data_IF_515573379684
#
_entry.id   IF_515573379684
#
_cell.length_a   1.000
_cell.length_b   1.000
_cell.length_c   1.000
_cell.angle_alpha   90.00
_cell.angle_beta   90.00
_cell.angle_gamma   90.00
#
_symmetry.space_group_name_H-M   'P 1'
#
loop_
_entity.id
_entity.type
_entity.pdbx_description
1 polymer ?
#
# COMPACT_ATOMS: atom_id res chain seq x y z
N UNK A 1 43.18 -33.13 -15.72
CA UNK A 1 43.67 -31.32 -16.03
C UNK A 1 42.87 -31.41 -16.99
N UNK A 2 42.31 -31.59 -18.05
CA UNK A 2 41.85 -31.23 -19.35
C UNK A 2 40.08 -30.87 -18.95
N UNK A 3 39.47 -31.61 -18.21
CA UNK A 3 38.20 -32.18 -17.91
C UNK A 3 38.12 -30.66 -16.64
N UNK A 4 39.10 -30.44 -15.88
CA UNK A 4 38.77 -29.32 -15.13
C UNK A 4 39.26 -28.04 -15.69
N UNK A 5 39.63 -28.13 -15.93
CA UNK A 5 39.58 -26.94 -17.07
C UNK A 5 38.79 -26.52 -17.90
N UNK A 6 38.21 -27.46 -18.75
CA UNK A 6 37.42 -27.19 -19.54
C UNK A 6 35.63 -27.04 -19.18
N UNK A 7 35.43 -27.25 -17.38
CA UNK A 7 34.66 -27.54 -16.34
C UNK A 7 34.55 -25.58 -16.09
N UNK A 8 35.81 -25.47 -15.91
CA UNK A 8 36.01 -23.86 -14.87
C UNK A 8 35.87 -23.10 -15.87
N UNK A 9 36.62 -23.55 -17.70
CA UNK A 9 35.91 -22.52 -18.58
C UNK A 9 34.45 -22.20 -19.08
N UNK A 10 33.88 -23.52 -18.76
CA UNK A 10 32.23 -23.37 -19.20
C UNK A 10 31.41 -22.49 -17.80
N UNK A 11 32.04 -22.60 -16.59
CA UNK A 11 31.26 -22.02 -16.03
C UNK A 11 31.58 -20.29 -16.12
N UNK A 12 32.56 -19.39 -16.27
CA UNK A 12 33.53 -18.48 -16.62
C UNK A 12 32.49 -18.05 -17.96
N UNK A 13 32.21 -18.87 -19.53
CA UNK A 13 31.35 -18.52 -20.37
C UNK A 13 29.91 -18.28 -19.88
N UNK A 14 29.38 -18.85 -19.23
CA UNK A 14 28.19 -19.02 -18.17
C UNK A 14 28.04 -17.94 -17.54
N UNK A 15 28.65 -17.31 -17.10
CA UNK A 15 29.00 -15.80 -16.35
C UNK A 15 29.20 -14.53 -17.05
N UNK A 16 29.87 -14.67 -18.25
CA UNK A 16 29.63 -13.59 -18.58
C UNK A 16 28.74 -13.44 -19.94
N UNK A 17 27.86 -14.34 -20.64
CA UNK A 17 26.66 -14.71 -20.82
C UNK A 17 25.66 -14.05 -20.01
N UNK A 18 25.63 -14.39 -18.89
CA UNK A 18 24.76 -13.74 -17.53
C UNK A 18 24.92 -12.53 -17.86
N UNK A 19 26.03 -12.20 -17.49
CA UNK A 19 26.81 -10.71 -17.39
C UNK A 19 25.90 -9.83 -18.61
N UNK A 20 26.59 -10.10 -20.11
CA UNK A 20 26.13 -9.64 -20.79
C UNK A 20 24.57 -9.67 -21.15
N UNK A 21 23.88 -10.98 -20.52
CA UNK A 21 22.40 -11.05 -21.23
C UNK A 21 21.75 -9.78 -19.75
N UNK A 22 22.08 -9.67 -19.14
CA UNK A 22 21.91 -9.09 -17.67
C UNK A 22 22.12 -7.55 -18.00
N UNK A 23 23.19 -6.94 -18.24
CA UNK A 23 23.80 -5.52 -18.79
C UNK A 23 22.59 -5.29 -20.12
N UNK A 24 22.39 -6.22 -21.02
CA UNK A 24 21.30 -5.08 -22.31
C UNK A 24 19.45 -5.66 -21.93
N UNK A 25 19.47 -6.75 -20.98
CA UNK A 25 18.22 -6.84 -20.40
C UNK A 25 17.74 -6.01 -19.30
N UNK A 26 18.38 -5.85 -18.61
CA UNK A 26 17.95 -4.55 -17.42
C UNK A 26 18.29 -3.40 -17.91
N UNK A 27 19.35 -3.05 -18.70
CA UNK A 27 18.86 -1.97 -19.49
C UNK A 27 18.22 -1.10 -20.25
N UNK A 28 17.48 -2.34 -21.36
CA UNK A 28 16.00 -2.23 -21.70
C UNK A 28 14.73 -1.97 -20.35
N UNK A 29 14.80 -2.86 -19.31
CA UNK A 29 14.06 -2.52 -18.43
C UNK A 29 14.23 -1.44 -17.94
N UNK A 30 15.35 -1.11 -17.50
CA UNK A 30 15.19 0.39 -16.66
C UNK A 30 15.20 1.52 -17.60
N UNK A 31 15.47 1.41 -19.06
CA UNK A 31 14.84 2.23 -20.20
C UNK A 31 13.13 2.77 -20.17
N UNK A 32 12.64 1.44 -19.92
CA UNK A 32 11.35 1.36 -19.64
C UNK A 32 10.53 2.52 -18.29
N UNK A 33 11.36 2.17 -17.52
CA UNK A 33 10.91 2.65 -15.92
C UNK A 33 11.42 4.40 -16.31
N UNK A 34 12.07 4.63 -16.74
CA UNK A 34 12.85 6.46 -17.35
C UNK A 34 11.23 7.24 -17.85
N UNK A 35 10.52 6.29 -18.21
CA UNK A 35 8.88 6.72 -18.97
C UNK A 35 8.78 8.16 -18.59
N UNK A 36 8.43 9.66 -18.55
CA UNK A 36 8.43 10.27 -17.70
C UNK A 36 6.35 10.73 -17.72
N UNK A 37 5.84 9.73 -17.40
CA UNK A 37 4.22 9.54 -16.94
C UNK A 37 4.35 9.06 -16.55
N UNK A 38 2.94 9.10 -15.70
CA UNK A 38 2.26 8.22 -14.50
C UNK A 38 1.82 6.95 -14.24
N UNK A 39 2.02 6.41 -15.53
CA UNK A 39 1.47 4.91 -15.78
C UNK A 39 2.19 4.15 -14.99
N UNK A 40 3.55 3.88 -13.93
CA UNK A 40 3.91 3.14 -13.16
C UNK A 40 3.42 3.59 -11.75
N UNK A 41 3.30 4.86 -11.45
CA UNK A 41 2.65 5.74 -9.78
C UNK A 41 1.45 5.37 -10.13
N UNK A 42 0.65 5.34 -10.34
CA UNK A 42 -1.02 4.91 -10.87
C UNK A 42 -1.26 3.37 -10.91
N UNK A 43 -0.54 2.49 -11.19
CA UNK A 43 -0.21 0.88 -11.91
C UNK A 43 -0.80 0.27 -10.43
N UNK A 44 -1.92 -0.64 -10.41
CA UNK A 44 -2.36 -1.29 -9.42
C UNK A 44 -1.91 -2.72 -9.26
N UNK A 45 -0.85 -2.94 -9.94
CA UNK A 45 -0.14 -4.06 -9.89
C UNK A 45 0.65 -4.96 -9.18
N UNK A 46 0.74 -6.21 -8.40
CA UNK A 46 1.28 -6.49 -7.66
C UNK A 46 2.72 -6.42 -7.65
N UNK A 47 2.85 -6.87 -8.83
CA UNK A 47 4.75 -6.51 -9.78
C UNK A 47 5.53 -5.57 -9.53
N UNK A 48 4.49 -4.44 -9.81
CA UNK A 48 4.64 -2.80 -8.86
C UNK A 48 5.11 -2.71 -7.22
N UNK A 49 4.41 -3.25 -6.83
CA UNK A 49 4.30 -3.43 -5.33
C UNK A 49 5.72 -4.21 -4.55
N UNK A 50 5.48 -5.55 -5.10
CA UNK A 50 6.98 -5.90 -4.60
C UNK A 50 8.18 -5.55 -5.01
N UNK A 51 8.33 -4.64 -5.92
CA UNK A 51 9.69 -4.09 -6.54
C UNK A 51 10.19 -3.02 -5.78
N UNK A 52 11.06 -2.86 -5.14
CA UNK A 52 11.63 -1.83 -4.66
C UNK A 52 12.41 -1.26 -5.78
N UNK A 53 12.46 -0.82 -6.93
CA UNK A 53 13.37 -0.95 -7.74
C UNK A 53 12.27 0.18 -8.85
N UNK A 54 11.00 -0.30 -8.91
CA UNK A 54 9.65 -0.22 -9.39
C UNK A 54 9.89 1.35 -8.67
N UNK A 55 9.49 1.41 -7.43
CA UNK A 55 8.79 2.02 -6.39
C UNK A 55 9.50 3.14 -6.54
N UNK A 56 11.17 3.03 -6.21
CA UNK A 56 12.14 3.50 -5.67
C UNK A 56 12.27 4.74 -7.31
N UNK A 57 12.70 4.51 -8.16
CA UNK A 57 12.90 4.65 -9.52
C UNK A 57 11.73 5.92 -10.03
N UNK A 58 10.82 5.78 -9.23
CA UNK A 58 9.33 6.65 -9.69
C UNK A 58 9.20 7.49 -9.06
N UNK A 59 9.83 7.62 -7.70
CA UNK A 59 9.62 8.85 -6.44
C UNK A 59 10.21 10.13 -6.67
N UNK A 60 9.67 11.12 -7.06
CA UNK A 60 10.78 12.37 -7.41
C UNK A 60 10.18 13.15 -5.95
N UNK A 61 11.12 14.23 -6.17
CA UNK A 61 10.69 15.24 -5.09
C UNK A 61 9.17 15.92 -4.66
N UNK A 62 8.46 15.86 -5.92
CA UNK A 62 7.12 15.82 -6.52
C UNK A 62 5.97 15.12 -6.30
N UNK A 63 6.66 13.98 -5.68
CA UNK A 63 5.68 12.94 -5.46
C UNK A 63 5.50 12.26 -4.09
N UNK A 64 3.75 12.71 -3.31
CA UNK A 64 3.56 12.07 -2.36
C UNK A 64 3.53 10.44 -2.39
N UNK A 65 4.05 9.89 -1.24
CA UNK A 65 3.48 8.34 -1.53
C UNK A 65 2.39 8.16 -0.58
N UNK A 66 1.04 7.54 -0.87
CA UNK A 66 0.39 6.90 -0.48
C UNK A 66 0.27 5.72 -0.98
N UNK A 67 0.17 5.26 1.12
CA UNK A 67 -0.20 3.45 1.18
C UNK A 67 -1.66 3.48 1.57
N UNK A 68 -2.00 2.47 1.12
CA UNK A 68 -3.48 1.93 1.01
C UNK A 68 -4.10 0.84 0.58
N UNK A 69 -5.12 0.05 1.17
CA UNK A 69 -5.51 -0.89 0.17
C UNK A 69 -6.71 -0.91 -1.52
N UNK A 70 -7.69 -1.96 -1.13
CA UNK A 70 -8.94 -1.95 -1.86
C UNK A 70 -9.24 -0.32 -2.37
N UNK A 71 -9.12 0.87 -1.29
CA UNK A 71 -9.63 2.31 -1.60
C UNK A 71 -9.00 2.94 -2.65
N UNK A 72 -7.94 2.40 -2.93
CA UNK A 72 -6.82 2.67 -4.17
C UNK A 72 -6.98 2.10 -5.26
N UNK A 73 -8.07 1.33 -5.35
CA UNK A 73 -7.99 0.39 -6.29
C UNK A 73 -9.77 0.54 -7.00
N UNK A 74 -10.99 0.51 -5.65
CA UNK A 74 -12.08 0.51 -5.94
C UNK A 74 -12.85 1.40 -7.11
N UNK A 75 -12.24 2.72 -7.12
CA UNK A 75 -12.83 3.96 -8.23
C UNK A 75 -11.80 4.41 -8.72
N UNK A 76 -10.74 3.37 -8.96
CA UNK A 76 -9.79 4.32 -9.90
C UNK A 76 -9.86 4.91 -11.47
N UNK A 77 -10.78 4.54 -11.98
CA UNK A 77 -11.47 4.91 -13.06
C UNK A 77 -12.18 5.99 -13.14
N UNK A 78 -12.79 6.13 -12.20
CA UNK A 78 -13.62 7.62 -11.90
C UNK A 78 -12.78 8.81 -11.55
N UNK A 79 -13.40 10.06 -12.28
CA UNK A 79 -12.95 11.02 -12.20
C UNK A 79 -12.28 11.80 -11.44
N UNK A 80 -13.03 11.49 -10.11
CA UNK A 80 -12.70 12.19 -8.42
C UNK A 80 -11.73 11.23 -7.96
N UNK A 81 -10.88 10.37 -8.86
CA UNK A 81 -9.78 9.61 -8.06
C UNK A 81 -8.46 10.11 -8.53
N UNK A 82 -7.51 10.23 -7.20
CA UNK A 82 -6.29 11.06 -7.18
C UNK A 82 -5.58 10.89 -8.77
N UNK A 83 -6.06 9.60 -9.09
CA UNK A 83 -5.15 9.82 -10.64
C UNK A 83 -5.70 10.13 -11.60
N UNK A 84 -6.63 11.45 -11.21
CA UNK A 84 -7.60 12.20 -12.54
C UNK A 84 -7.18 13.82 -11.83
N UNK A 85 -6.90 13.49 -10.29
CA UNK A 85 -6.81 14.89 -10.00
C UNK A 85 -5.27 15.43 -9.92
N UNK A 86 -4.53 14.40 -9.28
CA UNK A 86 -3.03 14.85 -9.69
C UNK A 86 -2.15 14.09 -10.85
N UNK A 87 -2.61 14.26 -11.32
CA UNK A 87 -1.65 14.15 -13.11
C UNK A 87 -0.63 14.98 -13.48
N UNK A 88 -0.14 15.51 -12.50
CA UNK A 88 0.73 16.84 -13.06
C UNK A 88 2.85 16.55 -12.60
N UNK A 89 3.24 17.17 -13.57
CA UNK A 89 4.85 17.07 -13.49
C UNK A 89 5.34 17.55 -11.98
N UNK A 90 4.42 19.25 -11.51
CA UNK A 90 4.92 19.62 -10.51
C UNK A 90 4.31 18.98 -8.96
N UNK A 91 3.20 18.10 -9.43
CA UNK A 91 2.89 17.02 -8.83
C UNK A 91 2.44 16.07 -8.74
N UNK A 92 2.57 14.46 -8.14
CA UNK A 92 1.44 13.61 -8.31
C UNK A 92 2.06 12.59 -7.10
N UNK A 93 0.89 11.26 -7.50
CA UNK A 93 0.99 10.20 -6.33
C UNK A 93 1.83 9.20 -6.58
N UNK A 94 2.49 8.33 -5.98
CA UNK A 94 2.86 7.23 -5.76
C UNK A 94 1.73 6.46 -4.81
N UNK A 95 1.10 6.00 -5.75
CA UNK A 95 -0.16 5.10 -5.29
C UNK A 95 0.79 3.38 -4.80
N UNK A 96 0.25 3.28 -3.48
CA UNK A 96 1.00 1.70 -3.14
C UNK A 96 0.13 1.09 -2.47
N UNK A 97 -0.65 0.24 -2.97
CA UNK A 97 -1.58 -1.05 -2.62
C UNK A 97 -2.47 -1.23 -3.20
N UNK A 98 -3.82 -2.64 -3.11
CA UNK A 98 -4.40 -2.99 -3.58
C UNK A 98 -5.32 -4.10 -2.32
N UNK A 99 -6.08 -4.46 -2.45
CA UNK A 99 -7.22 -5.70 -1.69
C UNK A 99 -6.13 -6.44 -0.52
N UNK A 100 -6.49 -6.43 0.87
CA UNK A 100 -5.67 -6.65 1.30
C UNK A 100 -3.73 -6.20 1.61
N UNK A 101 -3.80 -4.90 1.38
CA UNK A 101 -2.58 -4.22 1.89
C UNK A 101 -3.07 -3.73 3.01
N UNK A 102 -2.35 -4.17 4.21
CA UNK A 102 -2.39 -3.98 5.45
C UNK A 102 -1.34 -3.24 6.39
N UNK A 103 -1.23 -2.81 7.58
CA UNK A 103 -0.25 -2.59 7.95
C UNK A 103 0.95 -2.99 7.68
N UNK A 104 1.34 -4.15 8.48
CA UNK A 104 2.63 -5.57 7.94
C UNK A 104 3.02 -5.07 6.49
N UNK A 105 2.17 -5.39 5.41
CA UNK A 105 2.72 -5.39 3.95
C UNK A 105 3.01 -3.78 3.78
N UNK A 106 2.34 -2.74 4.47
CA UNK A 106 3.20 -1.14 4.58
C UNK A 106 4.12 -1.23 5.32
N UNK A 107 4.40 -1.55 6.47
CA UNK A 107 5.94 -1.45 7.51
C UNK A 107 7.05 -2.28 6.74
N UNK A 108 6.31 -3.56 5.59
CA UNK A 108 7.20 -4.06 5.17
C UNK A 108 8.45 -3.36 3.78
N UNK A 109 7.47 -2.34 2.87
CA UNK A 109 7.25 -1.62 2.23
C UNK A 109 8.27 -0.75 2.38
N UNK A 110 7.69 0.61 3.47
CA UNK A 110 8.28 1.76 4.03
C UNK A 110 9.52 1.77 4.57
N UNK A 111 9.77 0.40 5.26
CA UNK A 111 11.22 0.15 5.47
C UNK A 111 12.15 -0.01 4.79
N UNK A 112 11.68 -0.89 3.46
CA UNK A 112 12.41 -1.08 2.33
C UNK A 112 12.93 0.69 1.65
N UNK A 113 11.87 1.38 1.75
CA UNK A 113 11.40 2.48 0.07
C UNK A 113 11.58 3.91 1.41
N UNK A 114 11.72 3.80 2.59
CA UNK A 114 11.47 5.09 3.22
C UNK A 114 12.66 5.80 2.93
N UNK A 115 13.86 5.53 3.28
CA UNK A 115 15.01 6.65 2.82
C UNK A 115 15.15 6.88 1.32
N UNK A 116 14.51 6.49 0.49
CA UNK A 116 14.72 6.89 -0.53
C UNK A 116 13.03 7.86 -0.92
N UNK A 117 12.09 8.13 -0.49
CA UNK A 117 11.04 9.42 -0.30
C UNK A 117 11.95 10.42 0.24
N UNK A 118 11.92 11.10 -1.27
CA UNK A 118 13.08 12.38 -1.74
C UNK A 118 12.34 13.97 -1.24
N UNK A 119 11.04 13.59 -0.65
CA UNK A 119 10.29 14.78 -0.39
C UNK A 119 9.76 14.67 1.72
N UNK A 120 10.11 13.59 1.97
CA UNK A 120 10.08 12.69 2.86
C UNK A 120 8.06 12.62 3.74
N UNK A 121 7.41 12.91 2.90
CA UNK A 121 6.20 12.73 3.04
C UNK A 121 5.43 11.62 2.63
N UNK A 122 4.87 10.88 3.58
CA UNK A 122 4.02 9.68 3.31
C UNK A 122 2.44 9.67 4.20
N UNK A 123 1.28 9.41 3.20
CA UNK A 123 -0.28 9.22 4.15
C UNK A 123 -0.16 7.36 3.78
N UNK A 124 -0.88 6.87 5.14
CA UNK A 124 -1.53 5.80 5.22
C UNK A 124 -3.09 6.02 5.45
N UNK A 125 -3.94 4.90 4.70
CA UNK A 125 -4.56 5.03 4.66
C UNK A 125 -5.07 4.09 5.86
N UNK A 126 -5.76 4.51 6.71
CA UNK A 126 -6.17 3.50 7.55
C UNK A 126 -8.26 3.25 7.64
N UNK A 127 -8.60 2.00 7.05
CA UNK A 127 -9.73 1.49 7.04
C UNK A 127 -10.55 0.76 7.90
N UNK A 128 -11.63 1.42 8.63
CA UNK A 128 -12.12 0.32 9.72
C UNK A 128 -12.17 -1.22 9.10
N UNK A 129 -12.65 -1.70 7.62
CA UNK A 129 -12.60 -3.14 7.71
C UNK A 129 -11.29 -3.89 7.95
N UNK A 130 -9.93 -3.34 8.29
CA UNK A 130 -8.67 -3.75 8.21
C UNK A 130 -8.75 -4.43 9.94
N UNK A 131 -9.92 -3.84 10.59
CA UNK A 131 -9.70 -4.13 12.17
C UNK A 131 -10.95 -5.39 12.08
N UNK A 132 -11.68 -5.39 11.73
CA UNK A 132 -12.97 -6.88 11.36
C UNK A 132 -12.10 -8.14 12.56
N UNK A 133 -11.14 -8.01 11.75
CA UNK A 133 -10.55 -9.87 12.05
C UNK A 133 -9.90 -9.68 12.93
N UNK A 134 -10.53 -10.66 14.24
CA UNK A 134 -9.73 -10.74 15.52
C UNK A 134 -8.21 -12.08 15.14
N UNK A 135 -8.34 -12.53 13.75
CA UNK A 135 -6.58 -12.99 13.49
C UNK A 135 -5.98 -11.95 12.96
N UNK A 136 -6.30 -10.93 12.54
CA UNK A 136 -5.63 -9.94 11.90
C UNK A 136 -6.11 -9.96 10.17
N UNK A 137 -5.21 -9.50 9.16
CA UNK A 137 -4.96 -10.09 8.01
C UNK A 137 -4.64 -11.40 7.82
N UNK A 138 -5.38 -12.24 6.96
CA UNK A 138 -5.50 -13.65 6.43
C UNK A 138 -4.07 -14.08 5.71
N UNK A 139 -3.38 -15.28 6.44
CA UNK A 139 -1.91 -15.40 6.38
C UNK A 139 -2.00 -15.91 4.52
N UNK A 140 -3.30 -16.43 3.83
CA UNK A 140 -2.89 -16.49 2.23
C UNK A 140 -2.86 -15.24 2.19
N UNK A 141 -3.37 -14.46 2.31
CA UNK A 141 -3.92 -12.88 1.55
C UNK A 141 -2.37 -12.47 1.72
N UNK A 142 -1.56 -12.54 3.41
CA UNK A 142 -0.44 -11.91 3.49
C UNK A 142 0.46 -12.73 2.45
N UNK A 143 0.52 -13.89 2.59
CA UNK A 143 1.61 -14.48 1.65
C UNK A 143 1.74 -13.92 0.39
N UNK A 144 0.61 -13.72 -0.04
CA UNK A 144 0.30 -13.36 -1.70
C UNK A 144 0.75 -12.13 -2.02
N UNK A 145 0.40 -11.05 -0.83
CA UNK A 145 0.71 -9.56 -0.95
C UNK A 145 2.67 -9.12 -0.54
N UNK A 146 2.83 -10.12 0.60
CA UNK A 146 4.42 -9.29 1.07
C UNK A 146 5.54 -9.95 -0.01
N UNK A 147 6.49 -8.57 -0.23
CA UNK A 147 7.32 -9.00 -0.82
C UNK A 147 9.10 -9.06 -0.38
N UNK A 148 9.33 -10.71 -0.80
CA UNK A 148 10.86 -11.03 0.02
C UNK A 148 11.86 -10.25 0.05
N UNK A 149 11.91 -9.22 -1.16
CA UNK A 149 13.16 -8.28 -1.35
C UNK A 149 12.36 -7.17 0.04
N UNK A 150 11.55 -6.55 0.07
CA UNK A 150 10.90 -5.59 1.21
C UNK A 150 11.11 -6.16 1.93
N UNK A 151 11.06 -6.86 2.73
CA UNK A 151 11.54 -7.92 4.20
C UNK A 151 13.03 -7.72 4.53
N UNK A 152 13.79 -8.20 3.27
CA UNK A 152 15.57 -8.19 3.21
C UNK A 152 15.59 -6.79 3.36
N UNK A 153 15.49 -6.21 3.03
CA UNK A 153 15.38 -4.27 2.51
C UNK A 153 15.34 -3.58 3.86
N UNK A 154 13.84 -4.09 4.35
CA UNK A 154 13.84 -3.58 5.87
C UNK A 154 14.32 -4.32 7.37
N UNK A 155 14.92 -5.37 6.93
CA UNK A 155 15.76 -6.12 7.59
C UNK A 155 17.27 -5.39 7.87
N UNK A 156 17.94 -5.00 6.32
CA UNK A 156 19.33 -5.05 6.15
C UNK A 156 19.45 -3.24 6.77
N UNK A 157 18.14 -2.09 6.53
CA UNK A 157 18.26 -0.90 6.82
C UNK A 157 18.64 -0.63 7.90
N UNK A 158 19.93 0.37 8.17
CA UNK A 158 20.58 0.55 9.31
C UNK A 158 19.67 1.53 9.94
N UNK A 159 19.03 2.26 9.68
CA UNK A 159 18.06 3.59 9.99
C UNK A 159 17.16 2.76 11.24
N UNK A 160 17.03 1.65 11.19
CA UNK A 160 15.67 0.92 11.48
C UNK A 160 16.22 0.48 13.05
N UNK A 161 15.76 0.84 14.34
CA UNK A 161 16.22 -0.05 14.97
C UNK A 161 16.35 -1.65 15.45
N UNK A 162 16.81 -1.91 16.50
CA UNK A 162 17.32 -3.64 16.34
C UNK A 162 15.87 -3.93 17.04
N UNK A 163 15.47 -3.48 18.07
CA UNK A 163 14.00 -3.23 18.51
C UNK A 163 12.68 -3.63 17.41
N UNK A 164 12.70 -2.58 16.55
CA UNK A 164 11.69 -2.36 15.47
C UNK A 164 12.02 -3.74 14.59
N UNK A 165 13.18 -3.70 14.12
CA UNK A 165 13.25 -5.13 13.07
C UNK A 165 12.75 -5.94 13.42
N UNK A 166 13.44 -6.19 15.16
CA UNK A 166 12.82 -7.94 16.13
C UNK A 166 11.44 -7.60 16.09
N UNK A 167 10.34 -7.00 16.46
CA UNK A 167 9.24 -6.83 16.50
C UNK A 167 8.47 -7.34 14.87
N UNK A 168 8.89 -6.80 14.14
CA UNK A 168 8.53 -6.81 12.86
C UNK A 168 8.80 -8.26 12.06
N UNK A 169 10.02 -8.33 12.14
CA UNK A 169 10.24 -10.22 11.52
C UNK A 169 10.01 -10.94 12.50
N UNK A 170 9.27 -10.81 13.88
CA UNK A 170 8.89 -11.94 14.77
C UNK A 170 7.09 -11.95 13.74
N UNK A 171 6.68 -10.90 13.65
CA UNK A 171 5.17 -10.69 13.30
C UNK A 171 4.95 -11.28 11.79
N UNK A 172 6.16 -11.42 10.88
CA UNK A 172 6.49 -11.72 9.66
C UNK A 172 6.77 -13.48 9.53
N UNK A 173 7.28 -14.05 11.02
CA UNK A 173 7.28 -15.51 10.54
C UNK A 173 6.75 -15.84 10.83
N UNK A 174 5.27 -15.29 12.08
CA UNK A 174 4.24 -15.55 12.72
C UNK A 174 3.17 -16.03 11.15
N UNK A 175 2.81 -15.10 10.63
CA UNK A 175 2.03 -15.01 9.31
C UNK A 175 2.46 -16.20 8.19
N UNK A 176 3.47 -16.17 8.22
CA UNK A 176 4.17 -16.84 6.99
C UNK A 176 4.06 -18.12 7.19
N UNK A 177 3.95 -18.84 8.56
CA UNK A 177 3.99 -20.72 8.93
C UNK A 177 3.41 -21.60 8.24
N UNK A 178 1.92 -21.20 7.19
CA UNK A 178 1.61 -22.06 6.02
C UNK A 178 2.54 -22.03 5.04
N UNK A 179 3.84 -21.34 4.63
CA UNK A 179 4.52 -21.45 3.74
C UNK A 179 6.02 -22.06 4.00
N UNK A 180 6.42 -23.48 4.24
CA UNK A 180 7.32 -23.38 4.75
C UNK A 180 8.70 -23.26 4.29
N UNK A 181 8.30 -22.74 3.03
CA UNK A 181 9.68 -21.91 2.08
C UNK A 181 10.08 -20.70 2.78
N UNK A 182 8.82 -19.86 2.74
CA UNK A 182 9.00 -18.21 3.08
C UNK A 182 9.36 -18.37 4.72
N UNK A 183 8.79 -19.27 5.93
CA UNK A 183 8.71 -19.37 7.03
C UNK A 183 10.15 -19.34 7.50
N UNK A 184 10.62 -20.53 6.64
CA UNK A 184 12.32 -20.99 7.01
C UNK A 184 13.18 -19.51 6.58
N UNK A 185 13.05 -19.08 5.64
CA UNK A 185 13.58 -17.89 5.04
C UNK A 185 13.97 -16.79 5.89
N UNK A 186 12.86 -16.53 6.73
CA UNK A 186 12.32 -15.14 7.38
C UNK A 186 12.95 -15.88 8.60
N UNK A 187 12.99 -17.17 9.34
CA UNK A 187 13.71 -17.25 10.45
C UNK A 187 15.13 -17.00 9.85
N UNK A 188 15.72 -17.50 8.92
CA UNK A 188 16.99 -16.84 8.75
C UNK A 188 17.06 -15.80 8.50
N UNK A 189 16.46 -14.94 8.00
CA UNK A 189 16.79 -13.32 8.06
C UNK A 189 16.16 -12.77 9.85
N UNK A 190 15.81 -13.50 10.67
CA UNK A 190 15.77 -12.77 12.20
C UNK A 190 17.12 -13.56 12.61
N UNK A 191 18.13 -15.15 12.30
CA UNK A 191 19.12 -15.24 12.82
C UNK A 191 19.84 -14.99 12.68
N UNK A 192 20.25 -14.06 11.41
CA UNK A 192 21.34 -13.07 10.96
C UNK A 192 21.17 -11.85 10.93
N UNK A 193 20.41 -11.27 11.33
CA UNK A 193 20.66 -9.77 11.29
C UNK A 193 19.89 -9.48 13.12
N UNK A 194 19.11 -10.55 13.55
CA UNK A 194 19.05 -9.66 15.09
C UNK A 194 19.90 -11.50 16.27
N UNK A 195 19.43 -12.36 16.23
CA UNK A 195 20.14 -13.12 16.60
C UNK A 195 22.39 -13.03 16.34
N UNK A 196 23.02 -12.36 15.55
CA UNK A 196 24.05 -12.43 14.99
C UNK A 196 24.60 -13.46 14.49
N UNK A 197 23.39 -14.94 14.01
CA UNK A 197 24.31 -15.76 14.28
C UNK A 197 24.09 -16.27 12.58
N UNK A 198 25.52 -15.98 11.74
CA UNK A 198 25.78 -15.91 10.41
C UNK A 198 27.02 -15.65 10.54
N UNK A 199 27.94 -16.44 9.50
CA UNK A 199 29.35 -16.04 9.05
C UNK A 199 29.34 -14.89 7.77
N UNK A 200 29.97 -14.11 7.84
CA UNK A 200 30.17 -13.17 6.18
C UNK A 200 29.90 -14.03 5.11
N UNK A 201 29.78 -15.32 4.65
CA UNK A 201 29.80 -15.77 3.59
C UNK A 201 27.86 -15.97 3.44
N UNK A 202 27.65 -16.25 4.93
CA UNK A 202 25.89 -16.11 5.23
C UNK A 202 25.61 -14.79 4.64
N UNK A 203 25.68 -13.56 4.67
CA UNK A 203 25.66 -12.20 4.53
C UNK A 203 25.66 -12.05 2.93
N UNK A 204 26.84 -12.42 2.13
CA UNK A 204 26.84 -12.39 1.11
C UNK A 204 26.04 -13.37 0.10
N UNK A 205 25.34 -14.33 0.11
CA UNK A 205 24.20 -15.00 0.04
C UNK A 205 22.77 -15.03 0.35
N UNK A 206 22.65 -13.59 1.52
CA UNK A 206 21.50 -13.24 1.52
C UNK A 206 21.46 -11.99 0.85
N UNK A 207 22.52 -11.33 0.55
CA UNK A 207 22.54 -10.15 -0.34
C UNK A 207 22.42 -10.30 -1.78
N UNK A 208 23.08 -12.21 -2.24
CA UNK A 208 22.53 -12.80 -3.72
C UNK A 208 21.37 -13.09 -3.88
N UNK A 209 20.44 -13.32 -3.06
CA UNK A 209 19.21 -14.07 -3.18
C UNK A 209 18.70 -13.06 -3.12
N UNK A 210 18.22 -12.01 -2.56
CA UNK A 210 18.04 -10.75 -2.36
C UNK A 210 18.20 -10.21 -3.80
N UNK A 211 19.55 -10.26 -4.78
CA UNK A 211 19.57 -9.67 -5.96
C UNK A 211 18.70 -10.27 -7.25
N UNK A 212 18.42 -11.72 -6.44
CA UNK A 212 17.89 -12.48 -7.96
C UNK A 212 16.24 -12.35 -7.68
N UNK A 213 16.12 -12.05 -6.35
CA UNK A 213 14.15 -11.57 -5.76
C UNK A 213 14.05 -9.96 -6.97
N UNK A 214 14.83 -9.03 -6.45
CA UNK A 214 14.82 -7.87 -7.13
C UNK A 214 14.96 -7.80 -9.03
N UNK A 215 15.48 -9.14 -9.28
CA UNK A 215 15.28 -8.81 -10.79
C UNK A 215 14.16 -9.85 -11.23
N UNK A 216 13.63 -10.41 -10.69
CA UNK A 216 12.75 -11.88 -10.51
C UNK A 216 11.65 -10.77 -10.64
N UNK A 217 11.15 -9.70 -9.77
CA UNK A 217 10.32 -8.93 -9.66
C UNK A 217 10.35 -7.50 -10.94
N UNK A 218 11.44 -6.63 -11.25
CA UNK A 218 11.18 -6.07 -12.42
C UNK A 218 10.62 -6.56 -13.64
N UNK A 219 11.62 -7.82 -13.58
CA UNK A 219 11.42 -8.99 -15.01
C UNK A 219 9.77 -9.15 -14.95
N UNK A 220 9.40 -9.63 -13.95
CA UNK A 220 7.71 -9.86 -14.02
C UNK A 220 7.26 -9.00 -13.95
N UNK A 221 7.10 -7.38 -13.89
CA UNK A 221 6.57 -6.14 -13.79
C UNK A 221 6.48 -6.11 -15.52
N UNK A 222 7.77 -6.05 -15.91
CA UNK A 222 8.02 -5.86 -17.45
C UNK A 222 7.59 -6.88 -18.54
N UNK A 223 7.32 -7.92 -18.12
CA UNK A 223 6.14 -8.71 -18.99
C UNK A 223 4.99 -8.57 -18.46
N UNK A 224 4.44 -8.29 -17.46
CA UNK A 224 2.94 -7.65 -17.50
C UNK A 224 2.55 -6.25 -17.70
N UNK A 225 3.89 -5.43 -18.19
CA UNK A 225 3.46 -3.95 -18.09
C UNK A 225 2.49 -3.55 -18.93
N UNK A 226 1.27 -3.17 -18.49
CA UNK A 226 0.20 -2.30 -19.10
C UNK A 226 0.67 -1.58 -20.59
N UNK A 227 0.32 -1.95 -21.93
CA UNK A 227 0.22 -0.92 -22.87
C UNK A 227 0.14 0.50 -22.78
N UNK A 228 -0.73 0.52 -21.55
CA UNK A 228 -1.23 2.06 -21.14
C UNK A 228 -0.32 2.80 -20.93
N UNK A 229 -0.34 3.85 -21.64
CA UNK A 229 0.59 5.56 -21.51
C UNK A 229 -0.57 5.98 -20.35
N UNK A 230 0.30 6.35 -19.37
CA UNK A 230 -0.59 7.78 -18.60
C UNK A 230 -0.43 8.80 -18.82
N UNK A 231 0.21 9.51 -19.96
CA UNK A 231 0.83 10.96 -19.97
C UNK A 231 0.39 12.05 -18.84
N UNK A 232 1.36 12.91 -18.41
CA UNK A 232 0.67 13.93 -17.74
C UNK A 232 -0.55 14.56 -18.29
N UNK A 233 -1.14 15.43 -17.50
CA UNK A 233 -1.96 16.65 -17.96
C UNK A 233 -1.00 17.66 -18.33
N UNK A 234 -0.23 18.02 -17.79
CA UNK A 234 0.72 19.28 -17.76
C UNK A 234 1.72 19.48 -16.61
N UNK A 235 2.47 20.78 -17.01
CA UNK A 235 3.56 20.55 -16.50
C UNK A 235 2.51 21.02 -14.77
N UNK A 236 2.23 21.75 -14.66
CA UNK A 236 1.86 22.35 -13.62
C UNK A 236 -0.05 22.04 -12.88
N UNK A 237 -0.39 22.02 -11.65
CA UNK A 237 -1.11 21.65 -11.31
C UNK A 237 -2.27 22.88 -11.34
N UNK A 238 -3.38 22.66 -11.76
CA UNK A 238 -4.17 24.41 -11.67
C UNK A 238 -4.18 24.83 -10.13
N UNK A 239 -4.86 25.92 -10.44
CA UNK A 239 -5.70 26.46 -8.66
C UNK A 239 -7.26 25.78 -8.72
N UNK A 240 -6.95 24.87 -7.86
CA UNK A 240 -8.19 23.83 -7.66
C UNK A 240 -9.00 24.87 -6.18
N UNK A 241 -9.89 25.47 -7.42
CA UNK A 241 -11.30 25.60 -6.75
C UNK A 241 -12.27 24.13 -6.00
N UNK A 242 -11.96 23.97 -4.71
CA UNK A 242 -11.73 22.40 -4.10
C UNK A 242 -13.61 22.52 -3.98
N UNK A 243 -14.39 23.46 -3.54
CA UNK A 243 -15.70 23.21 -3.82
C UNK A 243 -16.39 23.39 -4.73
N UNK A 244 -16.06 23.91 -5.81
CA UNK A 244 -16.38 23.90 -7.11
C UNK A 244 -16.27 22.46 -7.77
N UNK A 245 -14.77 21.86 -7.54
CA UNK A 245 -15.23 20.26 -8.05
C UNK A 245 -15.50 19.79 -6.88
N UNK A 246 -15.82 19.57 -5.58
CA UNK A 246 -16.83 19.00 -4.81
C UNK A 246 -18.25 19.06 -5.38
N UNK A 247 -18.72 20.03 -5.70
CA UNK A 247 -20.00 20.47 -5.73
C UNK A 247 -20.22 19.55 -7.49
N UNK A 248 -19.23 19.75 -8.46
CA UNK A 248 -19.54 19.02 -9.79
C UNK A 248 -19.52 17.37 -9.30
N UNK A 249 -19.38 16.97 -8.45
CA UNK A 249 -18.89 15.75 -8.13
C UNK A 249 -20.12 15.23 -7.55
N UNK A 250 -20.48 16.64 -6.48
CA UNK A 250 -22.24 16.05 -6.03
C UNK A 250 -23.08 16.08 -6.84
N UNK A 251 -23.29 16.87 -8.12
CA UNK A 251 -24.43 16.60 -9.29
C UNK A 251 -24.12 14.88 -9.50
N UNK A 252 -23.11 15.02 -10.16
CA UNK A 252 -22.57 13.32 -10.86
C UNK A 252 -23.60 12.22 -9.53
N UNK A 253 -23.35 12.27 -8.59
CA UNK A 253 -23.17 11.30 -7.29
C UNK A 253 -24.60 11.43 -7.36
N UNK A 254 -25.72 12.29 -7.20
CA UNK A 254 -27.32 12.01 -7.56
C UNK A 254 -27.59 11.34 -8.52
N UNK A 255 -27.38 11.13 -9.49
CA UNK A 255 -27.44 10.65 -10.92
C UNK A 255 -27.03 9.20 -10.45
N UNK A 256 -25.91 9.13 -9.98
CA UNK A 256 -25.61 7.66 -9.91
C UNK A 256 -25.86 6.11 -8.59
N UNK A 257 -26.40 7.40 -7.83
CA UNK A 257 -27.00 6.69 -6.38
C UNK A 257 -28.53 6.68 -6.03
N UNK A 258 -29.37 7.25 -7.14
CA UNK A 258 -30.72 7.32 -7.09
C UNK A 258 -32.10 5.87 -7.02
N UNK A 259 -30.97 4.67 -7.32
CA UNK A 259 -31.92 3.69 -6.85
C UNK A 259 -32.27 2.88 -5.62
N UNK A 260 -31.59 3.59 -4.52
CA UNK A 260 -31.44 2.99 -3.44
C UNK A 260 -31.58 4.10 -1.59
N UNK A 261 -31.81 4.00 -0.70
CA UNK A 261 -32.23 5.03 0.12
C UNK A 261 -30.44 5.13 1.10
N UNK A 262 -29.47 4.24 0.67
CA UNK A 262 -28.30 4.60 0.94
C UNK A 262 -27.79 5.66 -0.03
N UNK A 263 -28.14 5.88 -0.94
CA UNK A 263 -26.98 6.62 -1.66
C UNK A 263 -25.34 5.88 -2.11
N UNK A 264 -25.90 4.68 -2.49
CA UNK A 264 -24.69 3.63 -2.54
C UNK A 264 -24.66 3.79 -4.43
N UNK A 265 -23.68 3.98 -4.64
CA UNK A 265 -23.62 3.59 -6.19
C UNK A 265 -24.64 2.13 -6.51
N UNK A 266 -25.52 2.91 -7.76
CA UNK A 266 -26.30 2.31 -8.20
C UNK A 266 -25.80 0.73 -8.91
N UNK A 267 -24.90 0.71 -9.77
CA UNK A 267 -24.46 -0.81 -10.38
C UNK A 267 -23.96 -1.72 -8.69
N UNK A 268 -23.10 -0.88 -8.05
CA UNK A 268 -22.68 -2.11 -6.55
C UNK A 268 -24.01 -2.12 -5.82
N UNK A 269 -24.42 -1.47 -5.75
CA UNK A 269 -26.26 -2.01 -5.44
C UNK A 269 -26.95 -2.80 -5.73
N UNK A 270 -26.99 -2.66 -7.46
CA UNK A 270 -28.05 -3.92 -7.79
C UNK A 270 -27.07 -5.11 -7.82
N UNK A 271 -25.76 -5.14 -7.94
CA UNK A 271 -24.98 -6.08 -7.75
C UNK A 271 -25.10 -6.89 -6.70
N UNK A 272 -24.56 -6.27 -5.65
CA UNK A 272 -24.23 -7.04 -4.34
C UNK A 272 -25.50 -6.90 -3.11
N UNK A 273 -26.48 -5.97 -3.15
CA UNK A 273 -27.21 -5.79 -2.26
C UNK A 273 -28.72 -6.21 -2.63
N UNK A 274 -29.26 -5.52 -3.82
CA UNK A 274 -30.38 -5.90 -4.01
C UNK A 274 -31.15 -7.17 -3.55
N UNK A 275 -30.87 -8.01 -4.56
CA UNK A 275 -31.10 -9.45 -4.29
C UNK A 275 -31.24 -9.96 -2.96
N UNK A 276 -30.06 -9.66 -1.86
CA UNK A 276 -29.74 -10.18 -0.78
C UNK A 276 -30.20 -9.21 0.63
N UNK A 277 -30.70 -8.37 0.10
CA UNK A 277 -31.11 -6.96 1.00
C UNK A 277 -31.63 -7.58 2.54
N UNK A 278 -32.57 -7.97 2.54
CA UNK A 278 -33.04 -9.10 3.85
C UNK A 278 -32.18 -9.65 4.61
N UNK A 279 -31.45 -10.76 3.90
CA UNK A 279 -30.35 -11.63 4.69
C UNK A 279 -29.39 -10.90 4.90
N UNK A 280 -29.31 -9.07 4.48
CA UNK A 280 -27.40 -9.05 5.09
C UNK A 280 -27.99 -7.65 6.02
N UNK A 281 -29.63 -8.02 6.87
CA UNK A 281 -30.34 -7.35 7.59
C UNK A 281 -28.57 -7.92 9.18
N UNK A 282 -28.74 -7.19 9.92
CA UNK A 282 -27.65 -7.88 11.04
C UNK A 282 -26.85 -8.73 11.11
N UNK A 283 -26.31 -9.43 9.46
CA UNK A 283 -25.37 -9.92 9.59
C UNK A 283 -24.14 -9.87 10.12
N UNK A 284 -23.67 -8.48 10.26
CA UNK A 284 -22.63 -8.25 11.13
C UNK A 284 -22.36 -7.91 12.50
N UNK A 285 -23.49 -8.18 13.02
CA UNK A 285 -24.19 -7.83 14.32
C UNK A 285 -22.56 -8.42 15.46
N UNK A 286 -21.84 -8.51 15.13
CA UNK A 286 -21.51 -9.90 15.55
C UNK A 286 -19.76 -9.42 15.75
N UNK A 287 -19.47 -8.85 14.81
CA UNK A 287 -18.43 -7.53 14.27
C UNK A 287 -17.55 -7.21 15.74
N UNK A 288 -16.31 -7.14 16.17
CA UNK A 288 -15.79 -6.85 17.55
C UNK A 288 -14.25 -6.45 16.44
N UNK A 289 -13.98 -4.88 17.37
CA UNK A 289 -12.75 -4.31 16.78
C UNK A 289 -11.69 -4.41 18.07
N UNK A 290 -12.19 -4.87 18.78
CA UNK A 290 -11.42 -4.25 20.67
C UNK A 290 -9.82 -4.95 20.24
N UNK A 291 -9.63 -6.15 19.67
CA UNK A 291 -8.90 -7.28 19.63
C UNK A 291 -7.93 -7.46 18.55
N UNK A 292 -8.22 -6.38 17.40
CA UNK A 292 -7.60 -6.87 16.34
C UNK A 292 -5.96 -6.80 16.43
N UNK A 293 -5.20 -8.08 16.31
CA UNK A 293 -3.80 -7.36 15.66
C UNK A 293 -3.67 -6.69 14.99
N UNK A 294 -4.27 -6.18 14.11
CA UNK A 294 -3.67 -4.69 13.14
C UNK A 294 -3.66 -4.02 13.64
N UNK A 295 -3.62 -3.61 15.18
CA UNK A 295 -3.20 -2.71 15.84
C UNK A 295 -1.90 -2.79 16.27
N UNK A 296 -1.42 -3.68 16.51
CA UNK A 296 -0.02 -4.21 16.76
C UNK A 296 0.42 -4.06 15.16
N UNK A 297 0.26 -4.45 14.43
CA UNK A 297 1.06 -4.24 12.88
C UNK A 297 1.14 -3.13 12.47
N UNK A 298 0.07 -2.09 12.92
CA UNK A 298 0.25 -0.96 12.79
C UNK A 298 1.44 -0.04 13.65
N UNK A 299 1.26 -0.38 14.92
CA UNK A 299 2.43 -0.24 15.70
C UNK A 299 3.56 -0.18 15.28
N UNK A 300 3.67 -1.69 14.83
CA UNK A 300 5.18 -1.50 13.78
C UNK A 300 5.40 -1.00 12.64
N UNK A 301 4.29 -0.52 12.22
CA UNK A 301 4.30 0.09 10.84
C UNK A 301 5.02 1.82 11.41
N UNK A 302 4.40 2.41 12.24
CA UNK A 302 4.73 3.67 13.00
C UNK A 302 5.92 3.93 13.74
N UNK A 303 6.24 2.38 13.93
CA UNK A 303 7.65 2.44 14.67
C UNK A 303 8.86 2.53 13.55
N UNK A 304 8.79 1.85 12.10
CA UNK A 304 9.52 2.12 11.56
C UNK A 304 9.75 3.30 10.63
N UNK A 305 8.36 3.69 10.80
CA UNK A 305 8.35 5.31 10.24
C UNK A 305 8.97 6.52 11.23
N UNK A 306 8.71 6.23 12.14
CA UNK A 306 9.32 6.75 13.54
C UNK A 306 11.38 6.78 13.49
N UNK A 307 11.41 5.23 13.21
CA UNK A 307 13.21 5.21 13.09
C UNK A 307 13.46 5.64 11.76
N UNK A 308 12.42 5.85 10.47
CA UNK A 308 13.02 5.96 9.19
C UNK A 308 13.56 7.86 9.28
N UNK A 309 12.11 8.72 9.94
CA UNK A 309 12.06 9.89 10.17
C UNK A 309 11.30 10.70 9.21
N UNK A 310 10.21 9.59 9.02
CA UNK A 310 9.43 10.13 7.68
C UNK A 310 8.35 11.10 8.51
N UNK A 311 7.87 12.03 7.74
CA UNK A 311 6.41 12.94 7.78
C UNK A 311 5.56 12.13 7.22
N UNK A 312 4.95 11.62 8.46
CA UNK A 312 3.46 10.84 8.14
C UNK A 312 2.43 11.42 8.67
N UNK A 313 1.35 11.33 7.88
CA UNK A 313 0.31 11.54 8.66
C UNK A 313 -0.53 10.04 8.11
N UNK A 314 -1.88 9.63 8.93
CA UNK A 314 -2.74 8.64 8.94
C UNK A 314 -4.33 9.66 9.00
N UNK A 315 -4.89 9.01 7.31
CA UNK A 315 -5.84 9.20 7.02
C UNK A 315 -7.20 7.64 7.79
N UNK A 316 -8.25 8.33 8.36
CA UNK A 316 -8.87 7.70 9.04
C UNK A 316 -10.39 7.69 8.15
N UNK A 317 -10.49 6.69 7.87
CA UNK A 317 -11.62 6.51 6.34
C UNK A 317 -12.73 6.17 7.29
N UNK A 318 -14.09 6.46 7.30
CA UNK A 318 -15.16 5.94 8.03
C UNK A 318 -15.87 4.70 6.77
N UNK A 319 -16.68 3.81 7.52
CA UNK A 319 -17.44 3.25 6.70
C UNK A 319 -18.91 3.91 6.43
N UNK A 320 -19.79 3.67 5.70
CA UNK A 320 -20.97 3.75 4.91
C UNK A 320 -22.36 3.65 6.41
N UNK A 321 -22.22 4.75 7.35
CA UNK A 321 -22.82 4.89 8.58
C UNK A 321 -24.17 3.69 8.46
N UNK A 322 -25.65 4.54 7.57
CA UNK A 322 -26.24 3.80 7.45
C UNK A 322 -26.34 2.43 6.92
N UNK A 323 -25.43 1.60 5.77
CA UNK A 323 -25.13 0.70 5.87
C UNK A 323 -25.09 -0.34 7.11
N UNK A 324 -23.67 0.58 7.38
CA UNK A 324 -23.32 -0.16 8.56
C UNK A 324 -24.62 -0.53 9.96
N UNK A 325 -25.13 0.88 9.90
CA UNK A 325 -26.10 0.51 11.02
C UNK A 325 -26.89 -0.75 10.77
N UNK A 326 -27.71 -0.83 9.21
CA UNK A 326 -28.51 -1.74 9.06
C UNK A 326 -27.73 -3.47 8.83
N UNK A 327 -26.63 -3.30 9.02
CA UNK A 327 -25.66 -4.36 8.26
C UNK A 327 -25.54 -5.20 10.17
N UNK A 328 -25.64 -4.09 10.90
CA UNK A 328 -25.73 -4.58 12.62
C UNK A 328 -24.54 -4.23 13.01
N UNK A 329 -23.54 -3.02 12.50
CA UNK A 329 -22.21 -2.37 13.04
C UNK A 329 -22.49 -0.94 13.96
N UNK A 330 -22.64 -1.08 15.09
CA UNK A 330 -23.62 0.11 15.67
C UNK A 330 -22.29 1.62 15.45
N UNK A 331 -22.72 2.25 15.81
CA UNK A 331 -21.83 3.70 15.97
C UNK A 331 -21.06 3.58 17.18
N UNK A 332 -21.80 2.70 17.96
CA UNK A 332 -20.21 2.77 19.60
C UNK A 332 -19.43 1.54 18.73
N UNK A 333 -19.75 0.74 18.01
CA UNK A 333 -18.83 -0.45 17.88
C UNK A 333 -17.87 0.21 16.80
N UNK A 334 -17.89 0.91 15.97
CA UNK A 334 -17.20 1.72 15.37
C UNK A 334 -16.18 2.62 15.72
N UNK A 335 -16.84 3.41 16.73
CA UNK A 335 -16.31 4.02 17.41
C UNK A 335 -14.82 3.56 17.94
N UNK A 336 -15.18 2.27 18.33
CA UNK A 336 -13.99 2.01 19.12
C UNK A 336 -12.48 2.12 18.19
N UNK A 337 -12.75 1.84 16.76
CA UNK A 337 -11.39 1.95 16.06
C UNK A 337 -10.95 3.07 15.74
N UNK A 338 -11.80 3.94 15.39
CA UNK A 338 -11.55 5.55 15.54
C UNK A 338 -10.88 6.29 16.79
N UNK A 339 -11.56 5.37 17.87
CA UNK A 339 -10.56 6.16 18.75
C UNK A 339 -9.27 5.49 19.22
N UNK A 340 -9.05 4.06 18.82
CA UNK A 340 -8.00 3.68 18.99
C UNK A 340 -6.55 3.63 17.68
N UNK A 341 -6.91 4.01 16.55
CA UNK A 341 -6.61 4.70 15.72
C UNK A 341 -5.74 6.29 15.98
N UNK A 342 -6.66 6.63 16.66
CA UNK A 342 -6.39 8.25 17.58
C UNK A 342 -5.45 8.35 18.32
N UNK A 343 -5.40 7.58 19.33
CA UNK A 343 -4.97 7.64 20.44
C UNK A 343 -3.35 6.60 20.56
N UNK A 344 -3.61 5.81 19.31
CA UNK A 344 -2.30 4.84 18.79
C UNK A 344 -1.52 6.51 18.06
N UNK A 345 -1.80 7.01 17.17
CA UNK A 345 -1.07 8.44 16.37
C UNK A 345 -0.50 9.36 17.37
N UNK A 346 -1.69 9.66 18.06
CA UNK A 346 -0.47 10.60 19.61
C UNK A 346 -0.13 9.71 20.49
N UNK A 347 0.48 8.52 20.64
CA UNK A 347 1.41 7.87 21.07
C UNK A 347 2.49 8.18 20.21
N UNK A 348 2.35 8.08 19.02
CA UNK A 348 3.48 9.13 17.62
C UNK A 348 3.63 10.24 17.51
N UNK A 349 2.87 11.36 18.36
CA UNK A 349 2.79 12.51 17.75
C UNK A 349 2.66 12.59 16.31
N UNK A 350 2.21 11.79 15.57
CA UNK A 350 1.21 11.60 14.29
C UNK A 350 0.16 12.33 14.30
N UNK A 351 0.25 13.16 13.14
CA UNK A 351 -1.26 14.26 12.84
C UNK A 351 -1.85 13.18 11.85
N UNK A 352 -3.48 13.62 11.67
CA UNK A 352 -4.34 12.40 11.38
C UNK A 352 -5.37 13.10 11.20
N UNK A 353 -5.86 13.10 9.40
CA UNK A 353 -6.69 12.93 8.84
C UNK A 353 -8.24 12.58 8.88
N UNK A 354 -8.77 13.22 9.81
CA UNK A 354 -10.00 12.24 10.61
C UNK A 354 -11.25 12.68 9.60
N UNK A 355 -11.79 11.09 9.22
CA UNK A 355 -13.00 11.66 8.33
C UNK A 355 -14.05 10.44 9.04
N UNK A 356 -14.34 9.96 10.54
CA UNK A 356 -15.19 9.46 11.13
C UNK A 356 -16.31 10.10 11.65
N UNK A 357 -16.44 11.33 10.96
CA UNK A 357 -17.65 11.81 11.52
C UNK A 357 -18.42 12.11 10.33
N UNK A 358 -17.39 11.39 9.24
CA UNK A 358 -18.20 12.08 7.98
C UNK A 358 -19.03 10.34 7.85
N UNK A 359 -19.18 9.41 8.38
CA UNK A 359 -20.40 8.21 8.20
C UNK A 359 -21.48 8.29 7.67
N UNK A 360 -22.10 9.11 8.10
CA UNK A 360 -23.65 9.28 7.47
C UNK A 360 -23.36 10.40 6.35
N UNK A 361 -22.45 11.08 5.90
CA UNK A 361 -22.46 12.59 4.83
C UNK A 361 -22.91 11.56 3.36
N UNK A 362 -23.99 12.36 2.78
CA UNK A 362 -24.14 11.99 1.81
C UNK A 362 -23.18 12.00 0.70
N UNK A 363 -22.94 11.28 -0.52
CA UNK A 363 -22.30 10.41 -1.36
C UNK A 363 -21.02 10.66 -0.66
N UNK A 364 -20.56 10.90 0.61
CA UNK A 364 -19.01 10.59 0.81
C UNK A 364 -18.43 9.09 0.71
N UNK A 365 -19.35 8.26 0.82
CA UNK A 365 -19.27 7.05 0.46
C UNK A 365 -19.30 7.02 -0.98
N UNK A 366 -18.92 5.61 -1.78
CA UNK A 366 -19.17 5.23 -3.18
C UNK A 366 -20.04 3.79 -2.82
N UNK A 367 -19.40 3.20 -2.00
CA UNK A 367 -20.49 1.94 -1.47
C UNK A 367 -20.53 1.36 0.15
N UNK A 368 -20.22 0.82 0.59
CA UNK A 368 -20.43 0.22 2.04
C UNK A 368 -18.78 0.59 2.69
N UNK A 369 -17.62 0.81 2.12
CA UNK A 369 -16.09 1.11 2.63
C UNK A 369 -15.78 1.76 2.07
N UNK A 370 -15.40 2.32 0.78
CA UNK A 370 -14.41 3.14 -0.29
C UNK A 370 -15.58 4.40 -0.13
N UNK A 371 -14.54 5.59 -0.30
CA UNK A 371 -14.77 6.77 -0.57
C UNK A 371 -15.51 7.22 -1.98
N UNK A 372 -16.35 7.81 -1.93
CA UNK A 372 -16.77 8.16 -3.20
C UNK A 372 -16.36 9.27 -3.68
N UNK A 373 -17.59 10.37 -4.09
CA UNK A 373 -17.64 11.29 -4.62
C UNK A 373 -16.82 12.62 -4.27
N UNK A 374 -17.69 12.95 -3.03
CA UNK A 374 -17.21 14.19 -2.03
C UNK A 374 -16.15 13.58 -1.16
N UNK A 375 -15.67 12.41 -0.88
CA UNK A 375 -15.29 11.72 0.18
C UNK A 375 -13.62 11.48 -0.80
N UNK A 376 -13.55 11.63 -1.78
CA UNK A 376 -12.44 12.06 -2.38
C UNK A 376 -11.89 13.22 -2.39
N UNK A 377 -12.75 14.07 -2.99
CA UNK A 377 -12.60 15.62 -2.84
C UNK A 377 -11.69 16.29 -1.90
N UNK A 378 -12.65 16.00 -0.81
CA UNK A 378 -12.34 16.09 0.70
C UNK A 378 -10.93 15.62 1.09
N UNK A 379 -10.93 14.52 1.01
CA UNK A 379 -9.25 13.79 0.76
C UNK A 379 -8.16 14.11 -0.24
N UNK A 380 -8.11 14.55 -1.23
CA UNK A 380 -7.57 15.14 -2.26
C UNK A 380 -6.75 16.77 -1.59
N UNK A 381 -8.00 17.28 -1.45
CA UNK A 381 -7.99 18.77 -0.89
C UNK A 381 -6.53 18.80 0.12
N UNK A 382 -6.99 17.66 1.73
CA UNK A 382 -6.22 17.89 2.58
C UNK A 382 -4.64 16.81 2.13
N UNK A 383 -4.72 16.17 1.03
CA UNK A 383 -3.50 15.24 0.77
C UNK A 383 -2.69 16.75 -0.09
N UNK A 384 -3.44 17.20 -1.11
CA UNK A 384 -2.40 18.66 -1.59
C UNK A 384 -1.86 19.24 -0.92
N UNK A 385 -2.78 20.03 0.29
CA UNK A 385 -2.39 20.52 1.64
C UNK A 385 -1.30 20.73 2.05
N UNK A 386 -1.16 19.21 2.62
CA UNK A 386 0.04 18.44 3.34
C UNK A 386 0.98 18.32 2.25
N UNK A 387 1.00 17.81 0.96
CA UNK A 387 1.86 17.53 0.08
C UNK A 387 2.77 19.39 -0.17
N UNK A 388 1.84 20.45 -0.34
CA UNK A 388 2.28 22.03 -0.25
C UNK A 388 2.71 22.60 0.77
N UNK A 389 2.83 21.69 2.44
CA UNK A 389 3.33 22.35 3.71
C UNK A 389 5.06 22.06 3.67
N UNK A 390 5.59 22.53 3.78
CA UNK A 390 7.02 23.07 4.17
C UNK A 390 7.97 22.37 4.70
#
# INVERSE_FOLDING_TARGET
MVKLKAFIISIVLVLITLLILNETYIKKIDDYYKVKDNSIRYNISYEKYKSYDMLTQNIQQNTLILLGSSELTATINEGYHPKKIFNYDDFNIMQIGEGHFQNIIHAATLGSIGSDVKNNKVVIIESIQWFDNKNGILKDAFLSRISEEHVYRTMANEKISQETKEKFINRIIELSITNKEMHKKFKNYKKYFIDGKGSFVTGEFLKFDNYIYSFKNKHSFYKKKSKESYPLEGEKTPNYNWENIKEQFTEEAKTKTNNNEYGIDNTYYDKYIKNKYDSLKNISKNTRYEDSPEYKDLDIFLSIAKDLGVNLKIAIFPSHGKWSDYSGITQETRSVVYTKLKDIAKKYNIEVMDYSNKEYESYFMYDVMHLGWRGWIDFERDLYKFAKEN
#
